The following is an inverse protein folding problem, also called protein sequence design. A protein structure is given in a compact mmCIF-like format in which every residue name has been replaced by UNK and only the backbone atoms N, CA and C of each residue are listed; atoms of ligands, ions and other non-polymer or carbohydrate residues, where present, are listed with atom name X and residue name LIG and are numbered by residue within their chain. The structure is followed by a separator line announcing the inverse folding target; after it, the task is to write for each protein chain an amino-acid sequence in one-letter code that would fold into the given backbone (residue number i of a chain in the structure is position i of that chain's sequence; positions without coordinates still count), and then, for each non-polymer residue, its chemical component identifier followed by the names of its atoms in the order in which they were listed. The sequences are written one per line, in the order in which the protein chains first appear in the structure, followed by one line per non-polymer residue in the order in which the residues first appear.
data_IF_106113496098
#
_entry.id   IF_106113496098
#
_cell.length_a   1.000
_cell.length_b   1.000
_cell.length_c   1.000
_cell.angle_alpha   90.00
_cell.angle_beta   90.00
_cell.angle_gamma   90.00
#
_symmetry.space_group_name_H-M   'P 1'
#
loop_
_entity.id
_entity.type
_entity.pdbx_description
1 polymer ?
#
# COMPACT_ATOMS: atom_id res chain seq x y z
N UNK A 1 -9.32 21.02 20.21
CA UNK A 1 -8.83 20.02 19.11
C UNK A 1 -7.13 19.64 19.96
N UNK A 2 -7.26 17.80 19.68
CA UNK A 2 -6.17 17.25 20.27
C UNK A 2 -5.91 16.81 18.74
N UNK A 3 -4.34 16.46 19.02
CA UNK A 3 -3.42 16.21 17.88
C UNK A 3 -2.98 14.53 18.52
N UNK A 4 -3.05 13.55 17.71
CA UNK A 4 -1.94 12.46 18.25
C UNK A 4 -1.11 12.24 17.04
N UNK A 5 0.32 11.61 17.52
CA UNK A 5 1.25 11.14 16.03
C UNK A 5 0.46 9.62 16.23
N UNK A 6 0.75 9.13 15.40
CA UNK A 6 0.75 7.54 14.55
C UNK A 6 2.00 7.26 13.94
N UNK A 7 3.15 6.09 14.54
CA UNK A 7 4.13 5.96 13.88
C UNK A 7 4.32 5.12 12.88
N UNK A 8 3.84 5.39 11.74
CA UNK A 8 3.94 4.58 10.10
C UNK A 8 5.60 4.11 10.22
N UNK A 9 6.12 4.23 10.08
CA UNK A 9 7.43 3.66 9.63
C UNK A 9 7.82 3.33 8.22
N UNK A 10 6.95 4.77 7.21
CA UNK A 10 6.76 4.53 5.72
C UNK A 10 6.63 5.80 5.85
N UNK A 11 6.80 6.71 4.76
CA UNK A 11 6.61 7.82 4.10
C UNK A 11 5.16 7.88 3.62
N UNK A 12 4.17 9.32 4.56
CA UNK A 12 2.61 9.02 3.68
C UNK A 12 2.52 10.31 3.21
N UNK A 13 1.57 9.55 2.24
CA UNK A 13 1.23 11.08 1.02
C UNK A 13 -0.49 10.33 0.75
N UNK A 14 -1.12 10.92 0.04
CA UNK A 14 -2.07 11.02 0.17
C UNK A 14 -3.23 9.94 0.43
N UNK A 15 -4.01 10.09 1.63
CA UNK A 15 -4.60 9.04 2.41
C UNK A 15 -6.20 9.10 2.20
N UNK A 16 -6.20 7.97 2.14
CA UNK A 16 -7.81 7.59 1.86
C UNK A 16 -8.46 6.92 2.77
N UNK A 17 -9.45 6.46 3.33
CA UNK A 17 -10.54 5.40 4.11
C UNK A 17 -11.13 4.56 3.08
N UNK A 18 -10.85 3.14 3.79
CA UNK A 18 -11.61 2.15 2.77
C UNK A 18 -13.28 2.26 3.19
N UNK A 19 -13.56 1.09 2.84
CA UNK A 19 -14.85 0.70 2.94
C UNK A 19 -15.08 -0.18 3.80
N UNK A 20 -14.09 -0.77 4.70
CA UNK A 20 -14.47 -1.80 5.83
C UNK A 20 -14.98 -1.04 7.13
N UNK A 21 -15.41 -1.79 7.83
CA UNK A 21 -15.89 -1.65 9.22
C UNK A 21 -14.98 -1.34 10.40
N UNK A 22 -13.78 -1.36 10.16
CA UNK A 22 -12.53 -0.70 10.65
C UNK A 22 -11.97 0.03 10.52
N UNK A 23 -12.00 1.14 9.74
CA UNK A 23 -12.34 2.47 8.87
C UNK A 23 -10.84 2.64 8.82
N UNK A 24 -10.08 1.65 8.17
CA UNK A 24 -8.80 1.90 7.31
C UNK A 24 -8.57 2.66 6.22
N UNK A 25 -7.43 3.65 7.04
CA UNK A 25 -7.24 4.51 6.46
C UNK A 25 -5.94 3.83 5.17
N UNK A 26 -5.86 4.08 4.29
CA UNK A 26 -4.61 3.57 3.38
C UNK A 26 -3.55 4.88 2.89
N UNK A 27 -2.47 4.56 2.89
CA UNK A 27 -1.74 5.44 2.66
C UNK A 27 -0.55 5.37 0.98
N UNK A 28 -0.77 6.04 0.05
CA UNK A 28 0.59 5.99 -0.95
C UNK A 28 1.77 6.89 -0.03
N UNK A 29 2.76 6.15 -0.53
CA UNK A 29 4.27 6.60 0.38
C UNK A 29 5.05 7.11 -0.30
N UNK A 30 6.14 7.58 -0.28
CA UNK A 30 7.31 7.76 -0.86
C UNK A 30 8.59 6.74 -1.18
N UNK A 31 7.59 5.70 -1.07
CA UNK A 31 8.90 4.79 -1.12
C UNK A 31 8.32 3.10 -2.00
N UNK A 32 8.80 2.31 -2.37
CA UNK A 32 7.87 0.91 -2.69
C UNK A 32 6.98 0.03 -2.05
N UNK A 33 5.78 0.84 -1.14
CA UNK A 33 5.09 0.31 -0.22
C UNK A 33 3.87 0.55 -0.07
N UNK A 34 2.86 -0.26 -0.03
CA UNK A 34 1.20 0.21 0.27
C UNK A 34 1.47 -0.06 1.75
N UNK A 35 0.98 1.04 2.45
CA UNK A 35 0.90 1.27 3.87
C UNK A 35 -0.58 1.57 4.24
N UNK A 36 -0.97 0.98 5.50
CA UNK A 36 -2.30 1.33 6.00
C UNK A 36 -2.36 1.46 8.12
N UNK A 37 -3.28 2.39 8.55
CA UNK A 37 -3.26 2.79 9.78
C UNK A 37 -4.94 2.11 9.66
N UNK A 38 -4.83 1.17 10.91
CA UNK A 38 -5.98 0.35 11.26
C UNK A 38 -6.54 1.34 12.51
N UNK A 39 -7.66 2.09 11.88
CA UNK A 39 -7.97 3.42 12.80
C UNK A 39 -8.42 2.91 14.24
N UNK A 40 -9.44 2.04 14.10
CA UNK A 40 -10.54 1.26 15.25
C UNK A 40 -9.14 0.83 16.27
N UNK A 41 -8.18 -0.01 15.42
CA UNK A 41 -7.30 -0.57 16.34
C UNK A 41 -6.51 0.09 17.18
N UNK A 42 -5.98 1.37 16.48
CA UNK A 42 -5.38 2.50 17.03
C UNK A 42 -6.28 3.38 18.12
N UNK A 43 -7.44 3.35 17.70
CA UNK A 43 -8.31 3.95 18.94
C UNK A 43 -7.89 3.57 20.33
N UNK A 44 -8.35 2.02 20.21
CA UNK A 44 -8.66 1.05 21.17
C UNK A 44 -7.39 0.73 21.44
N UNK A 45 -6.20 0.91 20.67
CA UNK A 45 -4.81 0.48 21.21
C UNK A 45 -3.77 1.68 21.87
N UNK A 46 -3.63 2.47 20.99
CA UNK A 46 -3.22 3.54 20.92
C UNK A 46 -1.91 2.97 20.40
N UNK A 47 -1.64 1.96 19.98
CA UNK A 47 -0.16 1.31 20.15
C UNK A 47 -0.04 0.70 18.23
N UNK A 48 0.93 1.81 17.64
CA UNK A 48 1.22 1.72 16.26
C UNK A 48 1.69 0.32 15.73
N UNK A 49 2.32 -0.34 16.58
CA UNK A 49 3.08 -1.90 16.18
C UNK A 49 1.65 -2.49 15.81
N UNK A 50 0.50 -2.36 16.19
CA UNK A 50 -0.99 -3.09 16.32
C UNK A 50 -1.65 -2.34 15.40
N UNK A 51 -1.67 -1.78 15.16
CA UNK A 51 -3.01 -0.49 14.16
C UNK A 51 -1.97 -0.29 13.05
N UNK A 52 -0.81 -0.60 12.39
CA UNK A 52 -0.06 0.20 11.65
C UNK A 52 0.21 -1.08 10.70
N UNK A 53 0.68 -1.58 9.24
CA UNK A 53 0.44 -2.05 8.25
C UNK A 53 1.49 -1.72 7.03
N UNK A 54 2.07 -2.28 6.61
CA UNK A 54 2.59 -2.59 5.46
C UNK A 54 3.22 -3.73 4.76
N UNK A 55 3.04 -3.58 3.09
CA UNK A 55 3.79 -4.27 2.34
C UNK A 55 4.48 -3.91 1.02
N UNK A 56 5.31 -4.48 0.39
CA UNK A 56 6.25 -3.76 -0.75
C UNK A 56 5.09 -4.47 -2.03
N UNK A 57 5.23 -3.08 -2.75
CA UNK A 57 4.60 -3.78 -4.25
C UNK A 57 5.33 -4.42 -5.25
N UNK A 58 4.69 -5.56 -5.29
CA UNK A 58 5.53 -6.99 -6.35
C UNK A 58 4.33 -7.48 -7.34
N UNK A 59 4.32 -7.03 -8.33
CA UNK A 59 4.01 -7.95 -9.45
C UNK A 59 4.00 -8.82 -9.85
N UNK A 60 2.80 -9.37 -9.72
CA UNK A 60 2.65 -10.94 -9.89
C UNK A 60 2.58 -11.41 -11.90
N UNK A 61 4.50 -11.95 -11.85
CA UNK A 61 4.54 -11.68 -12.91
C UNK A 61 4.24 -13.03 -13.84
N UNK A 62 3.85 -14.28 -13.06
CA UNK A 62 3.71 -15.42 -13.53
C UNK A 62 1.95 -15.44 -13.51
N UNK A 63 1.04 -14.61 -13.25
CA UNK A 63 -0.62 -14.25 -13.42
C UNK A 63 -1.02 -15.48 -12.59
N UNK A 64 -0.77 -15.88 -11.25
CA UNK A 64 -0.65 -16.83 -10.61
C UNK A 64 -2.06 -16.21 -8.88
N UNK A 65 -2.16 -15.12 -9.22
CA UNK A 65 -2.64 -14.12 -7.80
C UNK A 65 -2.31 -14.60 -6.77
N UNK A 66 -1.13 -15.05 -6.52
CA UNK A 66 -0.05 -14.97 -5.31
C UNK A 66 0.91 -14.25 -4.92
N UNK A 67 1.45 -14.06 -3.94
CA UNK A 67 2.56 -13.26 -3.53
C UNK A 67 3.36 -14.31 -3.12
N UNK A 68 4.08 -14.84 -4.47
CA UNK A 68 5.27 -15.30 -4.93
C UNK A 68 6.97 -15.02 -4.01
N UNK A 69 7.91 -15.57 -4.32
CA UNK A 69 9.23 -15.35 -3.75
C UNK A 69 9.63 -14.18 -5.41
N UNK A 70 10.04 -13.25 -5.12
CA UNK A 70 9.94 -12.50 -5.60
C UNK A 70 11.22 -12.03 -5.38
N UNK A 71 11.97 -10.66 -6.52
CA UNK A 71 13.42 -10.33 -7.18
C UNK A 71 13.15 -8.99 -7.41
N UNK A 72 14.39 -8.38 -7.31
CA UNK A 72 14.21 -7.07 -7.90
C UNK A 72 14.51 -6.96 -9.39
N UNK A 73 14.61 -7.85 -9.70
CA UNK A 73 14.59 -7.45 -11.48
C UNK A 73 13.65 -9.28 -11.64
N UNK A 74 13.17 -9.05 -13.08
CA UNK A 74 12.76 -10.07 -13.52
C UNK A 74 13.55 -11.10 -13.93
N UNK A 75 12.73 -11.93 -13.79
CA UNK A 75 13.25 -13.72 -13.21
C UNK A 75 11.91 -14.50 -13.79
N UNK A 76 12.80 -15.56 -14.67
CA UNK A 76 11.19 -16.62 -15.24
C UNK A 76 10.76 -17.19 -13.47
N UNK A 77 10.04 -17.15 -13.55
CA UNK A 77 9.53 -18.45 -12.21
C UNK A 77 9.21 -17.42 -10.86
N UNK A 78 9.44 -16.22 -11.08
CA UNK A 78 9.74 -15.13 -10.01
C UNK A 78 8.60 -14.25 -10.17
N UNK A 79 7.99 -13.63 -9.28
CA UNK A 79 7.52 -12.19 -9.23
C UNK A 79 8.50 -10.98 -9.29
N UNK A 80 8.19 -9.94 -9.24
CA UNK A 80 9.25 -8.73 -9.13
C UNK A 80 8.74 -7.60 -8.44
N UNK A 81 9.71 -6.88 -7.93
CA UNK A 81 9.42 -6.03 -6.98
C UNK A 81 9.08 -4.53 -7.55
N UNK A 82 7.80 -4.23 -7.88
CA UNK A 82 7.70 -2.85 -8.49
C UNK A 82 8.78 -1.68 -7.36
N UNK A 83 10.07 -1.31 -8.11
CA UNK A 83 10.89 0.08 -7.69
C UNK A 83 10.54 0.93 -9.23
N UNK A 84 9.62 1.98 -8.76
CA UNK A 84 9.77 3.03 -9.95
C UNK A 84 11.01 3.95 -9.66
N UNK A 85 11.24 4.12 -8.29
CA UNK A 85 12.17 5.07 -8.05
C UNK A 85 11.06 5.84 -7.52
N UNK A 86 10.32 5.84 -7.35
CA UNK A 86 9.47 6.87 -6.67
C UNK A 86 7.39 5.62 -6.24
N UNK A 87 7.26 5.98 -4.79
CA UNK A 87 6.10 4.91 -4.67
C UNK A 87 5.21 5.07 -5.70
N UNK A 88 3.90 4.47 -5.41
CA UNK A 88 2.53 4.67 -5.97
C UNK A 88 2.04 6.01 -5.69
N UNK A 89 1.21 6.99 -6.22
CA UNK A 89 0.85 8.45 -5.95
C UNK A 89 -0.57 8.47 -5.23
N UNK A 90 -1.30 8.29 -6.35
CA UNK A 90 -2.95 7.78 -5.30
C UNK A 90 -3.09 7.02 -5.12
N UNK A 91 -3.84 6.20 -4.06
CA UNK A 91 -4.66 5.64 -3.45
C UNK A 91 -6.09 5.19 -3.55
N UNK A 92 -7.13 4.30 -3.60
CA UNK A 92 -8.27 4.45 -4.02
C UNK A 92 -8.99 2.78 -3.74
N UNK A 93 -9.37 3.20 -2.57
CA UNK A 93 -10.09 1.91 -2.23
C UNK A 93 -11.17 1.42 -2.83
N UNK A 94 -11.65 0.06 -3.21
CA UNK A 94 -12.94 -0.03 -4.01
C UNK A 94 -14.17 -0.63 -3.31
N UNK A 95 -15.49 0.08 -3.52
CA UNK A 95 -16.41 0.37 -2.22
C UNK A 95 -17.12 -1.20 -1.96
N UNK A 96 -17.03 -2.04 -3.02
CA UNK A 96 -17.55 -2.97 -3.08
C UNK A 96 -16.76 -4.60 -2.68
N UNK A 97 -15.09 -4.59 -3.47
CA UNK A 97 -14.70 -5.89 -3.23
C UNK A 97 -13.48 -5.80 -2.45
N UNK A 98 -13.61 -4.52 -1.73
CA UNK A 98 -12.14 -4.27 -0.81
C UNK A 98 -10.98 -4.40 -1.42
N UNK A 99 -10.50 -4.31 -2.90
CA UNK A 99 -9.37 -4.22 -3.33
C UNK A 99 -8.81 -2.45 -3.09
N UNK A 100 -7.45 -2.53 -3.30
CA UNK A 100 -6.79 -1.35 -3.50
C UNK A 100 -6.18 -0.70 -4.64
N UNK A 101 -6.27 0.39 -4.95
CA UNK A 101 -6.18 0.45 -6.12
C UNK A 101 -5.03 1.48 -6.04
N UNK A 102 -3.80 1.74 -6.72
CA UNK A 102 -2.84 2.73 -7.17
C UNK A 102 -2.66 3.31 -8.16
N UNK A 103 -2.18 4.50 -8.52
CA UNK A 103 -1.95 5.35 -9.95
C UNK A 103 -0.17 4.63 -9.70
N UNK A 104 0.15 4.19 -10.95
CA UNK A 104 1.36 4.27 -10.76
C UNK A 104 2.68 5.52 -11.36
N UNK A 105 1.97 6.67 -11.01
CA UNK A 105 2.57 7.68 -11.23
C UNK A 105 3.27 7.92 -12.42
N UNK A 106 3.94 9.25 -13.38
CA UNK A 106 4.20 9.65 -13.99
C UNK A 106 5.93 9.17 -14.02
N UNK A 107 6.23 8.50 -12.79
CA UNK A 107 8.02 8.29 -13.19
C UNK A 107 8.14 7.09 -13.22
N UNK A 108 7.51 6.25 -13.91
CA UNK A 108 7.64 4.83 -14.18
C UNK A 108 7.67 4.81 -15.72
N UNK A 109 7.55 5.95 -16.41
CA UNK A 109 7.77 5.76 -18.02
C UNK A 109 6.54 5.01 -18.25
N UNK A 110 5.58 4.54 -17.80
CA UNK A 110 4.42 3.91 -18.25
C UNK A 110 3.26 4.49 -17.13
N UNK A 111 2.27 5.46 -17.68
CA UNK A 111 1.02 5.27 -16.77
C UNK A 111 0.47 3.89 -16.89
N UNK A 112 -0.03 3.81 -15.81
CA UNK A 112 -0.93 1.97 -15.06
C UNK A 112 -1.41 2.72 -13.84
N UNK A 113 -2.35 1.77 -13.11
CA UNK A 113 -2.64 1.34 -12.05
C UNK A 113 -2.03 0.19 -11.51
N UNK A 114 -2.36 -0.16 -10.04
CA UNK A 114 -1.57 -1.29 -9.46
C UNK A 114 -2.99 -1.98 -8.73
N UNK A 115 -3.02 -2.76 -8.34
CA UNK A 115 -4.33 -3.56 -7.61
C UNK A 115 -3.10 -4.22 -6.25
#
# INVERSE_FOLDING_TARGET
MQYTFVDTCFGTHHPQFGYDADNTLWLSGTGPVAGWVNTKVWDETQDSEKAVGWFPFVFDTNGNGKLDEFGDKPEEGKDTRYNPGSGPYAVMPHPTDGSIWYTSGTFAGRPGFLR
#
